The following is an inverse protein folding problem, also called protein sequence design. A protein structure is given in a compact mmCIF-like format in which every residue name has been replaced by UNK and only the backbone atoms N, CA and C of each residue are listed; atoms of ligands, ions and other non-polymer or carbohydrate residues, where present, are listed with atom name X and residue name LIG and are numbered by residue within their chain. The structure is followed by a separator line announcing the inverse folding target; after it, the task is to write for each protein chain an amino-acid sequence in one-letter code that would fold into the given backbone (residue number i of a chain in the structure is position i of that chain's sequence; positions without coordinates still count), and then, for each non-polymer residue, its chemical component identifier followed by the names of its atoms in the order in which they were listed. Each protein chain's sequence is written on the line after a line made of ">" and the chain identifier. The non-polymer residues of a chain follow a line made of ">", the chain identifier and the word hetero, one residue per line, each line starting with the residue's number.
data_IF_533252775059
#
_entry.id   IF_533252775059
#
_cell.length_a   1.000
_cell.length_b   1.000
_cell.length_c   1.000
_cell.angle_alpha   90.00
_cell.angle_beta   90.00
_cell.angle_gamma   90.00
#
_symmetry.space_group_name_H-M   'P 1'
#
loop_
_entity.id
_entity.type
_entity.pdbx_description
1 polymer ?
#
# COMPACT_ATOMS: atom_id res chain seq x y z
N UNK A 1 15.89 3.45 -23.75
CA UNK A 1 15.38 2.64 -23.10
C UNK A 1 13.57 2.32 -23.04
N UNK A 2 12.86 1.40 -23.00
CA UNK A 2 11.61 1.92 -22.17
C UNK A 2 11.47 2.50 -21.56
N UNK A 3 10.67 3.95 -21.44
CA UNK A 3 9.94 4.51 -20.53
C UNK A 3 9.13 3.47 -19.60
N UNK A 4 9.90 3.05 -18.18
CA UNK A 4 9.06 2.18 -17.61
C UNK A 4 7.62 3.22 -17.44
N UNK A 5 6.58 2.79 -17.31
CA UNK A 5 4.59 2.84 -17.58
C UNK A 5 4.52 1.91 -16.45
N UNK A 6 3.72 2.72 -15.28
CA UNK A 6 2.73 1.53 -14.84
C UNK A 6 1.46 1.71 -15.40
N UNK A 7 0.89 0.93 -15.57
CA UNK A 7 -0.71 0.70 -16.14
C UNK A 7 -1.66 0.80 -15.26
N UNK A 8 -3.02 1.81 -15.17
CA UNK A 8 -3.97 1.61 -14.47
C UNK A 8 -4.81 0.90 -15.49
N UNK A 9 -6.25 -0.18 -14.79
CA UNK A 9 -7.10 -0.51 -15.79
C UNK A 9 -8.16 0.27 -15.13
N UNK A 10 -9.27 1.35 -16.14
CA UNK A 10 -10.30 1.91 -15.54
C UNK A 10 -11.21 1.70 -16.76
N UNK A 11 -12.52 1.60 -16.67
CA UNK A 11 -13.11 1.00 -17.90
C UNK A 11 -13.03 0.46 -19.31
N UNK A 12 -12.35 -0.40 -19.40
CA UNK A 12 -11.48 -1.11 -19.87
C UNK A 12 -10.52 -0.14 -20.81
N UNK A 13 -10.30 0.73 -20.17
CA UNK A 13 -9.10 1.50 -21.02
C UNK A 13 -7.86 1.44 -20.22
N UNK A 14 -6.14 1.42 -20.86
CA UNK A 14 -5.54 1.60 -19.79
C UNK A 14 -5.07 2.76 -19.66
N UNK A 15 -4.75 3.53 -18.22
CA UNK A 15 -4.24 4.81 -18.57
C UNK A 15 -2.85 4.31 -17.83
N UNK A 16 -1.94 4.85 -18.63
CA UNK A 16 -0.68 4.53 -18.01
C UNK A 16 0.21 6.09 -17.53
N UNK A 17 0.28 5.77 -16.17
CA UNK A 17 1.75 6.48 -15.71
C UNK A 17 3.20 6.26 -15.71
N UNK A 18 4.13 7.79 -15.92
CA UNK A 18 5.53 7.66 -16.30
C UNK A 18 6.05 7.08 -14.65
N UNK A 19 6.77 6.55 -14.49
CA UNK A 19 7.31 5.95 -13.08
C UNK A 19 8.27 6.72 -13.01
N UNK A 20 9.10 7.99 -13.80
CA UNK A 20 10.29 8.76 -13.30
C UNK A 20 9.58 10.23 -13.01
N UNK A 21 8.73 10.00 -12.93
CA UNK A 21 7.96 11.89 -12.89
C UNK A 21 6.54 11.90 -12.44
N UNK A 22 5.69 10.65 -12.25
CA UNK A 22 4.72 10.66 -12.13
C UNK A 22 3.36 10.82 -13.33
N UNK A 23 3.83 11.54 -14.25
CA UNK A 23 3.31 11.74 -15.23
C UNK A 23 1.96 10.81 -15.73
N UNK A 24 0.49 11.38 -16.17
CA UNK A 24 -0.52 10.23 -15.97
C UNK A 24 -0.43 11.15 -17.80
N UNK A 25 -1.19 9.78 -18.37
CA UNK A 25 -1.62 9.98 -19.65
C UNK A 25 -3.10 10.55 -19.69
N UNK A 26 -3.24 11.74 -20.30
CA UNK A 26 -4.88 12.80 -19.38
C UNK A 26 -5.48 11.70 -21.11
N UNK A 27 -5.37 11.93 -21.91
CA UNK A 27 -6.23 11.39 -23.39
C UNK A 27 -6.39 9.82 -23.06
N UNK A 28 -5.83 8.88 -22.40
CA UNK A 28 -6.13 8.23 -22.42
C UNK A 28 -7.27 8.18 -20.71
N UNK A 29 -7.02 8.97 -19.97
CA UNK A 29 -7.93 9.55 -18.97
C UNK A 29 -9.38 9.90 -19.36
N UNK A 30 -9.11 10.43 -20.28
CA UNK A 30 -11.06 11.63 -20.78
C UNK A 30 -11.00 10.27 -21.79
N UNK A 31 -10.72 9.58 -22.19
CA UNK A 31 -11.19 8.52 -23.18
C UNK A 31 -11.55 7.15 -22.29
N UNK A 32 -11.51 7.13 -21.40
CA UNK A 32 -12.26 5.91 -20.33
C UNK A 32 -13.41 6.50 -19.87
N UNK A 33 -13.35 7.69 -19.76
CA UNK A 33 -14.76 8.68 -19.35
C UNK A 33 -15.70 8.97 -20.49
N UNK A 34 -15.38 8.58 -21.73
CA UNK A 34 -16.22 8.85 -23.08
C UNK A 34 -16.45 10.43 -23.23
N UNK A 35 -14.87 11.12 -23.15
CA UNK A 35 -14.63 12.20 -23.42
C UNK A 35 -13.35 12.95 -24.01
N UNK A 36 -13.52 14.15 -24.61
CA UNK A 36 -11.67 14.00 -25.14
C UNK A 36 -11.52 15.46 -25.07
N UNK A 37 -9.94 15.10 -24.38
CA UNK A 37 -8.97 15.63 -23.80
C UNK A 37 -8.75 17.38 -24.75
N UNK A 38 -9.01 17.48 -25.73
CA UNK A 38 -9.40 18.89 -25.80
C UNK A 38 -10.03 19.68 -25.45
N UNK A 39 -11.61 19.18 -25.02
CA UNK A 39 -12.27 19.74 -24.32
C UNK A 39 -12.08 20.21 -23.02
N UNK A 40 -11.77 19.80 -21.98
CA UNK A 40 -10.85 20.10 -20.68
C UNK A 40 -10.16 20.61 -21.33
N UNK A 41 -8.72 21.06 -22.09
CA UNK A 41 -8.13 22.29 -21.73
C UNK A 41 -9.05 23.30 -22.83
N UNK A 42 -9.74 23.29 -23.56
CA UNK A 42 -9.97 24.62 -23.86
C UNK A 42 -11.17 25.13 -22.38
N UNK A 43 -11.54 24.43 -21.65
CA UNK A 43 -12.23 25.30 -20.59
C UNK A 43 -11.16 26.56 -20.01
N UNK A 44 -12.22 27.34 -19.92
CA UNK A 44 -11.49 28.39 -19.09
C UNK A 44 -11.07 27.92 -17.68
N UNK A 45 -11.98 27.60 -16.70
CA UNK A 45 -11.30 26.99 -15.59
C UNK A 45 -9.95 25.95 -15.50
N UNK A 46 -10.04 25.78 -16.44
CA UNK A 46 -8.72 24.67 -16.86
C UNK A 46 -7.44 25.34 -16.77
N UNK A 47 -7.68 27.04 -17.48
CA UNK A 47 -6.56 27.43 -18.19
C UNK A 47 -6.24 28.59 -17.07
N UNK A 48 -7.30 28.68 -16.45
CA UNK A 48 -6.85 29.34 -14.91
C UNK A 48 -6.10 28.36 -14.03
N UNK A 49 -6.61 27.27 -13.81
CA UNK A 49 -5.89 26.48 -12.75
C UNK A 49 -4.52 26.35 -13.34
N UNK A 50 -4.17 25.93 -14.77
CA UNK A 50 -2.80 25.90 -15.45
C UNK A 50 -2.17 26.90 -14.90
N UNK A 51 -2.38 28.43 -15.20
CA UNK A 51 -1.77 29.27 -14.67
C UNK A 51 -1.15 29.66 -13.54
N UNK A 52 -2.31 29.43 -12.53
CA UNK A 52 -1.73 29.63 -10.91
C UNK A 52 -1.01 28.14 -10.69
N UNK A 53 -0.74 26.97 -11.38
CA UNK A 53 -0.05 25.73 -10.66
C UNK A 53 1.21 26.30 -11.34
N UNK A 54 0.96 27.24 -12.74
CA UNK A 54 2.52 27.61 -13.20
C UNK A 54 3.31 28.06 -12.38
N UNK A 55 2.40 29.11 -11.61
CA UNK A 55 3.02 30.51 -10.69
C UNK A 55 3.69 29.48 -9.99
N UNK A 56 2.57 29.09 -8.73
CA UNK A 56 3.19 28.34 -7.74
C UNK A 56 4.48 27.56 -7.91
N UNK A 57 4.38 26.50 -8.64
CA UNK A 57 5.83 24.96 -8.91
C UNK A 57 6.94 26.04 -9.73
N UNK A 58 6.68 27.37 -10.28
CA UNK A 58 7.73 28.05 -11.12
C UNK A 58 8.15 27.13 -12.31
N UNK A 59 7.43 26.31 -12.61
CA UNK A 59 7.16 26.04 -14.42
C UNK A 59 6.11 26.38 -14.91
N UNK A 60 6.78 26.17 -16.68
CA UNK A 60 5.97 26.80 -17.44
C UNK A 60 4.69 25.75 -17.95
N UNK A 61 3.64 25.94 -18.25
CA UNK A 61 2.42 24.90 -18.60
C UNK A 61 2.84 24.33 -19.76
N UNK A 62 3.78 24.55 -20.91
CA UNK A 62 4.58 23.59 -21.49
C UNK A 62 4.95 22.09 -20.60
N UNK A 63 5.61 22.47 -19.67
CA UNK A 63 6.24 21.35 -18.85
C UNK A 63 4.88 20.62 -18.19
N UNK A 64 3.46 21.38 -17.76
CA UNK A 64 2.77 20.94 -16.49
C UNK A 64 1.84 19.91 -17.22
N UNK A 65 1.65 20.04 -18.94
CA UNK A 65 0.83 19.21 -20.00
C UNK A 65 1.67 19.29 -21.28
N UNK A 66 2.40 18.01 -21.70
CA UNK A 66 3.29 17.68 -22.57
C UNK A 66 2.52 16.70 -23.53
N UNK A 67 2.42 17.08 -24.70
CA UNK A 67 1.61 16.22 -25.93
C UNK A 67 2.74 15.77 -26.68
N UNK A 68 3.28 14.32 -26.95
CA UNK A 68 3.77 13.34 -27.38
C UNK A 68 3.10 13.28 -28.80
N UNK A 69 3.64 13.30 -29.63
CA UNK A 69 3.31 13.00 -31.24
C UNK A 69 4.01 12.25 -31.68
N UNK A 70 3.76 11.20 -32.44
CA UNK A 70 4.77 9.44 -32.55
C UNK A 70 5.43 9.14 -31.61
N UNK A 71 6.20 7.70 -32.23
CA UNK A 71 6.67 6.72 -30.96
C UNK A 71 5.56 5.49 -31.22
N UNK A 72 5.79 4.78 -29.85
CA UNK A 72 5.15 3.80 -29.97
C UNK A 72 3.65 4.47 -29.06
N UNK A 73 2.61 3.37 -29.61
CA UNK A 73 1.06 4.21 -28.23
C UNK A 73 1.24 4.25 -27.66
N UNK A 74 1.73 3.32 -26.98
CA UNK A 74 1.65 3.33 -25.54
C UNK A 74 2.61 5.05 -24.80
N UNK A 75 3.31 5.22 -25.40
CA UNK A 75 3.75 6.65 -25.16
C UNK A 75 2.87 8.16 -26.00
N UNK A 76 1.75 7.66 -26.68
CA UNK A 76 1.83 8.83 -27.42
C UNK A 76 0.21 9.66 -26.34
N UNK A 77 0.42 11.08 -26.70
CA UNK A 77 -0.76 11.33 -26.42
C UNK A 77 -0.44 12.92 -24.99
N UNK A 78 -1.54 13.28 -24.52
CA UNK A 78 -1.48 14.38 -23.41
C UNK A 78 -1.28 13.86 -22.42
N UNK A 79 0.28 13.99 -21.77
CA UNK A 79 0.58 13.86 -20.43
C UNK A 79 1.03 14.96 -19.78
N UNK A 80 -0.36 14.57 -18.52
CA UNK A 80 -0.32 15.90 -17.39
C UNK A 80 0.35 15.42 -16.04
N UNK A 81 0.94 16.49 -15.48
CA UNK A 81 1.78 16.59 -14.22
C UNK A 81 0.68 16.08 -13.12
N UNK A 82 0.97 15.17 -12.18
CA UNK A 82 0.28 14.54 -11.26
C UNK A 82 -0.94 15.43 -10.97
N UNK A 83 -0.65 16.74 -10.42
CA UNK A 83 -1.76 17.60 -9.72
C UNK A 83 -2.97 17.89 -10.97
N UNK A 84 -2.45 18.04 -12.16
CA UNK A 84 -3.11 18.11 -13.53
C UNK A 84 -3.79 17.50 -13.52
N UNK A 85 -3.26 15.59 -13.36
CA UNK A 85 -4.42 14.89 -13.73
C UNK A 85 -5.38 14.65 -12.53
N UNK A 86 -5.08 14.81 -11.51
CA UNK A 86 -5.97 15.00 -10.54
C UNK A 86 -7.21 15.84 -10.98
N UNK A 87 -7.14 17.40 -11.44
CA UNK A 87 -7.53 18.42 -11.95
C UNK A 87 -8.84 17.69 -13.01
N UNK A 88 -8.06 17.08 -13.80
CA UNK A 88 -8.52 16.25 -15.17
C UNK A 88 -9.49 15.37 -14.71
N UNK A 89 -9.34 14.33 -13.78
CA UNK A 89 -9.75 13.30 -13.15
C UNK A 89 -11.36 13.64 -12.32
N UNK A 90 -11.37 15.09 -11.78
CA UNK A 90 -12.64 15.41 -11.62
C UNK A 90 -13.32 15.88 -12.33
N UNK A 91 -12.50 16.48 -13.47
CA UNK A 91 -13.57 17.41 -14.39
C UNK A 91 -13.94 15.75 -15.17
N UNK A 92 -12.92 14.78 -15.68
CA UNK A 92 -13.55 13.76 -16.13
C UNK A 92 -15.05 12.80 -15.52
N UNK A 93 -15.09 13.17 -14.32
CA UNK A 93 -15.76 11.85 -13.20
C UNK A 93 -16.82 12.71 -11.65
N UNK A 94 -17.91 13.24 -11.73
CA UNK A 94 -18.45 13.51 -10.63
C UNK A 94 -18.22 12.83 -9.25
N UNK A 95 -17.86 11.47 -9.57
CA UNK A 95 -17.99 10.30 -8.46
C UNK A 95 -16.40 10.76 -7.93
N UNK A 96 -15.52 10.97 -9.05
CA UNK A 96 -14.16 11.08 -8.53
C UNK A 96 -14.05 12.16 -8.20
N UNK A 97 -14.69 13.53 -7.95
CA UNK A 97 -14.58 14.48 -8.01
C UNK A 97 -15.06 14.62 -6.46
N UNK A 98 -16.68 13.91 -6.14
CA UNK A 98 -16.48 13.53 -4.13
C UNK A 98 -15.69 13.05 -3.64
N UNK A 99 -15.10 12.14 -4.31
CA UNK A 99 -14.33 10.93 -3.61
C UNK A 99 -12.98 11.97 -3.56
N UNK A 100 -12.31 12.99 -4.31
CA UNK A 100 -11.04 13.29 -3.97
C UNK A 100 -11.65 14.52 -2.57
N UNK A 101 -12.59 15.24 -2.92
CA UNK A 101 -13.07 16.22 -1.80
C UNK A 101 -12.97 15.44 -0.28
N UNK A 102 -14.22 13.92 -0.60
CA UNK A 102 -13.67 13.12 0.59
C UNK A 102 -11.97 12.95 1.57
N UNK A 103 -11.83 12.63 0.56
CA UNK A 103 -9.68 12.66 0.80
C UNK A 103 -9.34 13.92 1.48
N UNK A 104 -9.41 15.34 1.18
CA UNK A 104 -9.38 16.16 1.89
C UNK A 104 -9.76 16.16 2.98
N UNK A 105 -11.33 16.18 2.81
CA UNK A 105 -12.19 16.60 4.17
C UNK A 105 -11.37 15.62 5.50
N UNK A 106 -11.01 14.08 5.60
CA UNK A 106 -10.47 13.55 6.02
C UNK A 106 -9.46 14.41 6.38
N UNK A 107 -8.22 14.45 5.79
CA UNK A 107 -7.01 15.15 5.69
C UNK A 107 -7.03 16.07 6.60
N UNK A 108 -7.97 17.01 6.62
CA UNK A 108 -8.16 17.98 7.10
C UNK A 108 -8.63 18.01 9.05
N UNK A 109 -9.29 16.88 8.58
CA UNK A 109 -10.04 16.42 10.07
C UNK A 109 -8.93 15.72 10.81
N UNK A 110 -8.29 14.47 10.24
CA UNK A 110 -7.62 13.88 11.25
C UNK A 110 -6.09 13.80 11.16
N UNK A 111 -5.70 14.80 10.02
CA UNK A 111 -4.12 15.11 9.93
C UNK A 111 -3.53 14.17 9.06
N UNK A 112 -4.19 12.59 8.94
CA UNK A 112 -3.93 11.79 8.12
C UNK A 112 -3.98 11.51 6.85
N UNK A 113 -3.12 11.49 5.82
CA UNK A 113 -3.12 11.18 4.29
C UNK A 113 -3.98 9.78 4.16
N UNK A 114 -4.82 9.70 3.41
CA UNK A 114 -5.89 8.94 3.33
C UNK A 114 -5.03 8.01 2.22
N UNK A 115 -4.30 8.67 1.33
CA UNK A 115 -3.36 7.85 0.08
C UNK A 115 -1.99 7.43 0.83
N UNK A 116 -1.48 8.25 1.90
CA UNK A 116 -0.48 8.31 2.13
C UNK A 116 -0.33 6.81 3.03
N UNK A 117 -1.19 5.77 3.37
CA UNK A 117 -1.41 4.82 4.46
C UNK A 117 -1.16 3.63 3.22
N UNK A 118 -1.97 3.80 2.07
CA UNK A 118 -1.94 2.46 0.95
C UNK A 118 -0.59 2.76 0.20
N UNK A 119 0.20 3.51 0.16
CA UNK A 119 1.18 3.25 -0.29
C UNK A 119 2.34 3.01 0.58
N UNK A 120 2.32 3.51 1.69
CA UNK A 120 3.14 2.80 3.20
C UNK A 120 2.65 1.26 3.20
N UNK A 121 1.67 1.22 3.38
CA UNK A 121 1.31 -0.50 3.13
C UNK A 121 1.82 -1.42 2.44
N UNK A 122 1.96 -0.75 0.90
CA UNK A 122 3.06 -1.89 -0.48
C UNK A 122 4.14 -1.47 0.01
N UNK A 123 5.05 -0.36 0.71
CA UNK A 123 6.34 -0.54 1.05
C UNK A 123 6.07 -1.21 2.06
N UNK A 124 5.77 -1.36 3.36
CA UNK A 124 6.08 -1.93 4.65
C UNK A 124 5.82 -3.79 3.85
N UNK A 125 4.97 -3.93 3.45
CA UNK A 125 4.50 -5.21 2.89
C UNK A 125 5.90 -6.10 2.08
N UNK A 126 6.52 -5.01 1.35
CA UNK A 126 7.71 -5.49 0.40
C UNK A 126 8.49 -5.78 1.20
N UNK A 127 8.87 -4.77 2.09
CA UNK A 127 9.83 -4.59 3.62
C UNK A 127 10.41 -5.76 4.33
N UNK A 128 8.48 -5.98 4.82
CA UNK A 128 8.40 -7.29 5.54
C UNK A 128 8.60 -8.67 5.08
N UNK A 129 8.68 -8.69 3.56
CA UNK A 129 8.47 -9.79 2.77
C UNK A 129 9.82 -10.57 2.64
N UNK A 130 10.42 -9.23 2.37
CA UNK A 130 11.98 -8.96 1.64
C UNK A 130 13.25 -9.30 2.42
N UNK A 131 12.80 -8.59 3.64
CA UNK A 131 14.06 -8.24 4.57
C UNK A 131 13.84 -8.95 5.86
N UNK A 132 12.60 -7.95 6.99
CA UNK A 132 12.59 -8.02 8.37
C UNK A 132 12.50 -9.47 8.72
N UNK A 133 11.49 -10.24 7.90
CA UNK A 133 11.15 -11.85 7.84
C UNK A 133 12.17 -12.85 7.41
N UNK A 134 12.61 -12.39 7.12
CA UNK A 134 13.26 -13.34 6.39
C UNK A 134 14.86 -13.36 7.21
N UNK A 135 14.96 -12.05 8.13
CA UNK A 135 16.37 -11.94 8.85
C UNK A 135 16.12 -12.51 9.88
N UNK A 136 14.45 -12.37 10.38
CA UNK A 136 14.07 -13.16 12.11
C UNK A 136 14.23 -14.46 11.35
N UNK A 137 13.97 -15.11 10.62
CA UNK A 137 13.42 -16.32 10.38
C UNK A 137 14.66 -17.23 10.01
N UNK A 138 15.72 -16.90 9.29
CA UNK A 138 16.98 -17.34 9.30
C UNK A 138 18.05 -17.20 10.55
N UNK A 139 17.07 -16.04 11.53
CA UNK A 139 18.49 -16.21 13.16
C UNK A 139 17.51 -17.67 13.77
N UNK A 140 16.06 -17.70 13.66
CA UNK A 140 15.69 -18.82 14.92
C UNK A 140 15.73 -20.28 13.81
N UNK A 141 16.16 -20.01 12.49
CA UNK A 141 16.69 -21.62 11.78
C UNK A 141 17.62 -21.85 12.45
N UNK A 142 18.88 -20.94 12.50
CA UNK A 142 20.11 -21.10 12.98
C UNK A 142 20.09 -21.76 14.21
N UNK A 143 19.36 -21.16 15.57
CA UNK A 143 18.78 -21.50 16.95
C UNK A 143 18.33 -22.85 16.26
N UNK A 144 17.58 -23.50 15.96
CA UNK A 144 16.87 -24.61 15.40
C UNK A 144 17.87 -25.49 15.64
N UNK A 145 18.85 -25.12 14.37
CA UNK A 145 19.81 -26.34 14.12
C UNK A 145 20.62 -26.44 15.12
N UNK A 146 21.21 -25.65 16.20
CA UNK A 146 22.04 -25.67 17.54
C UNK A 146 21.60 -26.52 18.20
N UNK A 147 20.29 -26.60 18.59
CA UNK A 147 19.69 -27.09 19.44
C UNK A 147 19.05 -28.39 18.94
N UNK A 148 19.81 -29.17 17.45
CA UNK A 148 19.41 -30.32 16.54
C UNK A 148 17.89 -30.76 16.42
N UNK A 149 16.99 -29.73 16.13
CA UNK A 149 15.26 -29.68 16.30
C UNK A 149 14.74 -29.40 14.98
N UNK A 150 15.94 -28.76 14.17
CA UNK A 150 15.50 -28.28 12.52
C UNK A 150 14.54 -29.04 11.40
N UNK A 151 15.42 -30.63 11.81
CA UNK A 151 15.01 -31.38 10.55
C UNK A 151 13.59 -31.94 11.15
N UNK A 152 13.37 -32.20 12.65
CA UNK A 152 12.14 -32.17 12.82
C UNK A 152 10.76 -31.40 12.42
N UNK A 153 10.30 -31.81 11.32
CA UNK A 153 9.21 -30.61 10.45
C UNK A 153 8.38 -30.33 11.03
N UNK A 154 7.83 -31.38 11.86
CA UNK A 154 6.40 -31.07 12.67
C UNK A 154 6.75 -30.27 14.38
N UNK A 155 8.16 -30.40 14.65
CA UNK A 155 8.38 -29.11 16.06
C UNK A 155 8.78 -28.52 14.77
N UNK A 156 9.83 -27.89 14.26
CA UNK A 156 9.57 -26.69 13.12
C UNK A 156 8.77 -26.10 13.08
N UNK A 157 7.79 -26.59 12.60
CA UNK A 157 6.14 -25.60 11.77
C UNK A 157 6.00 -25.51 12.96
N UNK A 158 5.74 -26.15 14.13
CA UNK A 158 5.19 -25.32 15.55
C UNK A 158 5.73 -24.10 15.80
N UNK A 159 7.10 -24.19 16.14
CA UNK A 159 7.91 -23.63 16.66
C UNK A 159 8.25 -21.99 15.84
N UNK A 160 7.56 -21.97 14.55
CA UNK A 160 7.53 -20.78 13.97
C UNK A 160 6.27 -20.28 14.16
N UNK A 161 5.21 -21.01 14.28
CA UNK A 161 3.97 -20.54 14.20
C UNK A 161 3.70 -19.97 15.73
N UNK A 162 4.27 -20.57 17.09
CA UNK A 162 4.13 -20.08 17.77
C UNK A 162 4.75 -18.56 17.82
N UNK A 163 6.12 -18.02 17.54
CA UNK A 163 6.81 -16.95 17.31
C UNK A 163 6.08 -16.13 16.46
N UNK A 164 5.17 -16.24 15.51
CA UNK A 164 5.17 -15.76 14.87
C UNK A 164 3.24 -15.06 15.40
N UNK A 165 2.91 -16.25 16.02
CA UNK A 165 1.49 -15.70 16.81
C UNK A 165 1.66 -14.81 18.08
N UNK A 166 2.59 -14.92 18.67
CA UNK A 166 3.44 -14.35 19.42
C UNK A 166 3.77 -12.78 19.74
N UNK A 167 4.15 -12.57 18.32
CA UNK A 167 3.73 -11.05 17.34
C UNK A 167 2.62 -10.58 16.83
N UNK A 168 1.71 -11.85 16.49
CA UNK A 168 0.26 -11.53 15.98
C UNK A 168 -0.09 -10.50 17.37
N UNK A 169 -0.25 -11.25 18.31
CA UNK A 169 -0.60 -11.22 19.68
C UNK A 169 -0.45 -10.14 20.32
N UNK A 170 1.03 -9.22 20.19
CA UNK A 170 1.77 -8.32 20.59
C UNK A 170 0.78 -6.99 19.45
N UNK A 171 1.40 -7.35 18.56
CA UNK A 171 0.43 -6.05 17.34
C UNK A 171 -0.76 -6.20 17.39
N UNK A 172 -1.11 -6.88 16.81
CA UNK A 172 -3.13 -6.93 16.60
C UNK A 172 -3.91 -7.40 17.71
N UNK A 173 -3.47 -8.45 19.01
CA UNK A 173 -4.26 -8.99 20.20
C UNK A 173 -4.59 -10.09 19.52
N UNK A 174 -4.42 -11.03 18.66
CA UNK A 174 -5.12 -12.20 18.29
C UNK A 174 -4.10 -13.04 17.69
N UNK A 175 -4.23 -14.29 18.10
CA UNK A 175 -3.38 -15.63 17.52
C UNK A 175 -3.68 -15.60 15.66
N UNK A 176 -2.48 -15.97 14.68
CA UNK A 176 -3.31 -16.27 13.11
C UNK A 176 -4.64 -16.70 12.97
N UNK A 177 -4.97 -18.03 14.01
CA UNK A 177 -6.41 -18.96 13.63
C UNK A 177 -7.42 -18.09 13.76
N UNK A 178 -7.37 -16.78 15.04
CA UNK A 178 -8.45 -15.75 15.73
C UNK A 178 -8.58 -14.96 14.39
N UNK A 179 -7.67 -14.44 13.91
CA UNK A 179 -7.35 -13.59 12.69
C UNK A 179 -8.53 -13.85 11.23
N UNK A 180 -7.85 -15.39 11.12
CA UNK A 180 -8.72 -15.41 9.87
C UNK A 180 -9.94 -16.03 9.71
N UNK A 181 -10.77 -16.61 11.09
CA UNK A 181 -12.00 -16.45 11.84
C UNK A 181 -12.79 -15.19 11.16
N UNK A 182 -12.30 -14.16 11.61
CA UNK A 182 -12.68 -12.73 12.06
C UNK A 182 -12.85 -12.31 10.75
N UNK A 183 -11.75 -12.94 9.92
CA UNK A 183 -11.59 -12.36 8.59
C UNK A 183 -12.41 -12.82 7.38
N UNK A 184 -12.96 -13.94 7.82
CA UNK A 184 -13.61 -15.01 6.80
C UNK A 184 -15.26 -14.61 7.11
N UNK A 185 -15.39 -14.07 8.75
CA UNK A 185 -16.64 -13.60 9.08
C UNK A 185 -16.94 -12.17 8.16
N UNK A 186 -15.99 -11.59 8.07
CA UNK A 186 -15.59 -10.16 7.63
C UNK A 186 -15.98 -10.02 5.98
N UNK A 187 -15.52 -10.66 5.34
CA UNK A 187 -15.54 -11.15 3.87
C UNK A 187 -16.65 -11.68 3.28
N UNK A 188 -17.38 -12.57 4.15
CA UNK A 188 -18.31 -13.74 3.99
C UNK A 188 -17.87 -14.81 3.53
N UNK A 189 -16.69 -15.48 3.74
CA UNK A 189 -16.07 -16.44 2.66
C UNK A 189 -15.08 -17.19 3.46
N UNK A 190 -14.36 -17.97 3.18
CA UNK A 190 -13.58 -18.51 4.20
C UNK A 190 -12.40 -18.04 3.59
N UNK A 191 -11.39 -17.72 4.59
CA UNK A 191 -9.86 -17.11 4.26
C UNK A 191 -8.96 -18.34 4.56
N UNK A 192 -8.73 -18.98 3.06
CA UNK A 192 -7.74 -20.11 3.24
C UNK A 192 -6.54 -20.17 3.86
N UNK A 193 -5.66 -21.39 4.44
CA UNK A 193 -4.81 -21.01 4.87
C UNK A 193 -3.60 -20.82 4.17
N UNK A 194 -3.38 -20.48 3.07
CA UNK A 194 -2.58 -20.23 2.22
C UNK A 194 -2.24 -18.68 1.67
N UNK A 195 -3.51 -18.06 2.27
CA UNK A 195 -3.60 -16.65 2.53
C UNK A 195 -2.76 -16.23 3.37
N UNK A 196 -1.73 -15.37 3.32
CA UNK A 196 -1.36 -14.91 3.45
C UNK A 196 -1.96 -13.31 4.53
N UNK A 197 -2.31 -13.73 5.89
CA UNK A 197 -2.90 -12.65 6.53
C UNK A 197 -2.04 -10.90 6.34
N UNK A 198 -0.54 -11.39 6.34
CA UNK A 198 -0.51 -9.55 6.46
C UNK A 198 -0.97 -8.93 5.37
N UNK A 199 -1.25 -9.50 4.21
CA UNK A 199 -1.81 -9.55 3.02
C UNK A 199 -3.24 -7.85 3.27
N UNK A 200 -3.91 -8.34 4.54
CA UNK A 200 -4.81 -7.54 4.98
C UNK A 200 -4.55 -6.72 6.28
N UNK A 201 -3.32 -6.39 6.66
CA UNK A 201 -2.75 -5.44 7.74
C UNK A 201 -2.67 -4.14 7.22
N UNK A 202 -3.03 -3.15 8.09
CA UNK A 202 -2.71 -2.01 7.56
C UNK A 202 -1.14 -1.27 7.34
N UNK A 203 -0.79 -0.45 6.89
CA UNK A 203 0.74 0.30 6.95
C UNK A 203 1.10 0.17 8.40
N UNK A 204 0.29 0.53 9.10
CA UNK A 204 0.89 0.60 11.01
C UNK A 204 1.30 -0.70 11.34
N UNK A 205 0.36 -1.55 11.21
CA UNK A 205 0.80 -2.48 12.09
C UNK A 205 1.82 -3.74 10.62
N UNK A 206 1.82 -3.28 9.46
CA UNK A 206 3.00 -4.12 9.12
C UNK A 206 4.34 -3.20 9.43
N UNK A 207 4.57 -1.93 9.25
CA UNK A 207 5.51 -1.16 9.77
C UNK A 207 6.01 -1.78 11.52
N UNK A 208 4.96 -2.10 12.47
CA UNK A 208 5.01 -2.55 13.52
C UNK A 208 5.61 -3.86 13.69
N UNK A 209 4.90 -5.05 13.02
CA UNK A 209 5.36 -6.12 12.96
C UNK A 209 6.87 -6.26 12.18
N UNK A 210 7.24 -5.26 11.24
CA UNK A 210 8.89 -4.91 10.73
C UNK A 210 9.22 -4.72 12.35
N UNK A 211 9.47 -4.08 12.93
CA UNK A 211 10.42 -3.26 14.02
C UNK A 211 10.05 -4.76 15.01
N UNK A 212 9.02 -5.90 15.27
CA UNK A 212 9.09 -6.28 16.27
C UNK A 212 9.80 -7.67 15.19
N UNK A 213 10.05 -7.86 14.24
CA UNK A 213 11.02 -9.12 13.41
C UNK A 213 12.26 -8.36 13.48
N UNK A 214 12.71 -7.54 13.47
CA UNK A 214 14.08 -6.87 13.56
C UNK A 214 14.64 -6.67 15.05
N UNK A 215 13.84 -6.43 15.73
CA UNK A 215 14.20 -6.40 17.26
C UNK A 215 14.55 -7.81 17.96
N UNK A 216 13.53 -8.61 17.40
CA UNK A 216 13.42 -10.23 17.93
C UNK A 216 15.01 -10.73 17.49
N UNK A 217 15.35 -10.39 16.30
CA UNK A 217 16.60 -10.76 14.94
C UNK A 217 17.55 -10.85 15.77
N UNK A 218 17.24 -8.94 16.21
CA UNK A 218 18.85 -8.91 16.69
C UNK A 218 18.75 -9.76 18.37
N UNK A 219 18.07 -9.77 19.15
CA UNK A 219 17.97 -10.22 20.40
C UNK A 219 18.50 -12.05 20.13
N UNK A 220 18.26 -12.45 19.33
CA UNK A 220 18.32 -14.38 19.11
C UNK A 220 20.02 -14.31 18.53
N UNK A 221 20.57 -12.89 17.79
CA UNK A 221 21.77 -12.82 17.26
C UNK A 221 22.93 -12.46 19.06
N UNK A 222 22.13 -11.78 20.20
CA UNK A 222 23.01 -11.83 21.11
C UNK A 222 22.19 -12.62 21.97
N UNK A 223 22.31 -14.45 21.80
CA UNK A 223 22.15 -15.17 22.61
C UNK A 223 21.01 -15.40 23.20
N UNK A 224 19.33 -14.91 23.10
CA UNK A 224 18.04 -14.85 23.69
C UNK A 224 17.44 -15.88 23.15
N UNK A 225 16.78 -17.14 23.98
CA UNK A 225 15.47 -17.75 23.12
C UNK A 225 14.22 -16.58 22.43
N UNK A 226 14.40 -17.55 21.40
CA UNK A 226 13.66 -17.02 20.12
C UNK A 226 11.87 -16.15 21.19
N UNK A 227 11.64 -17.19 21.58
CA UNK A 227 9.75 -16.79 22.53
C UNK A 227 10.59 -15.20 23.32
N UNK A 228 11.34 -15.55 24.36
CA UNK A 228 11.95 -14.63 25.33
C UNK A 228 12.47 -13.14 24.55
N UNK A 229 13.20 -13.69 23.08
CA UNK A 229 13.73 -12.64 22.51
C UNK A 229 12.35 -11.96 22.00
N UNK A 230 11.09 -12.16 21.62
CA UNK A 230 9.59 -11.51 21.21
C UNK A 230 8.96 -10.57 22.70
N UNK A 231 9.56 -11.26 23.54
CA UNK A 231 8.65 -10.72 24.80
C UNK A 231 9.67 -9.39 25.15
N UNK A 232 10.76 -9.65 25.14
CA UNK A 232 11.89 -8.24 24.75
C UNK A 232 11.62 -7.53 24.22
N UNK A 233 11.86 -7.65 23.13
CA UNK A 233 11.41 -7.12 21.64
C UNK A 233 10.06 -6.28 21.83
N UNK A 234 9.07 -6.49 22.29
CA UNK A 234 7.77 -6.15 22.49
C UNK A 234 8.16 -4.92 23.51
N UNK A 235 9.03 -4.86 24.81
CA UNK A 235 9.58 -3.33 25.59
C UNK A 235 10.47 -2.46 24.67
N UNK A 236 11.10 -3.26 24.36
CA UNK A 236 12.29 -2.32 23.39
C UNK A 236 11.40 -1.30 22.20
N UNK A 237 10.40 -1.92 21.60
CA UNK A 237 9.52 -1.29 20.31
C UNK A 237 8.57 -0.23 21.20
N UNK A 238 8.10 -0.66 22.51
CA UNK A 238 7.43 0.40 23.02
C UNK A 238 8.07 1.19 23.90
N UNK A 239 9.40 1.28 23.78
CA UNK A 239 9.63 2.49 24.40
C UNK A 239 10.35 3.36 23.84
N UNK A 240 10.37 2.96 22.16
CA UNK A 240 10.62 3.67 20.98
C UNK A 240 9.45 4.54 20.74
N UNK A 241 8.15 4.38 21.71
CA UNK A 241 7.15 4.91 21.01
C UNK A 241 5.96 4.39 19.85
N UNK A 242 6.85 3.13 19.29
CA UNK A 242 6.34 2.84 18.14
C UNK A 242 4.96 1.51 18.51
N UNK A 243 4.46 0.90 19.43
CA UNK A 243 3.93 0.59 20.19
C UNK A 243 2.66 1.06 21.27
N UNK A 244 1.90 2.59 21.02
CA UNK A 244 1.01 2.92 22.29
C UNK A 244 0.01 2.01 22.24
N UNK A 245 -0.55 1.41 21.34
CA UNK A 245 -2.07 0.21 21.48
C UNK A 245 -1.94 -0.67 20.47
N UNK A 246 -2.54 -2.04 20.62
CA UNK A 246 -3.19 -2.93 19.60
C UNK A 246 -3.70 -2.10 18.79
N UNK A 247 -3.98 -2.52 17.41
CA UNK A 247 -4.04 -1.98 16.43
C UNK A 247 -5.52 -2.77 15.99
N UNK A 248 -6.45 -2.05 15.91
CA UNK A 248 -7.76 -3.05 15.50
C UNK A 248 -7.70 -2.99 14.14
N UNK A 249 -7.06 -4.61 14.01
CA UNK A 249 -7.41 -4.62 12.35
C UNK A 249 -8.45 -5.30 11.62
N UNK A 250 -9.71 -4.46 12.39
CA UNK A 250 -11.03 -4.77 11.39
C UNK A 250 -11.60 -3.35 11.01
N UNK A 251 -11.02 -2.18 11.43
CA UNK A 251 -11.21 -1.29 10.26
C UNK A 251 -10.23 -1.33 9.11
N UNK A 252 -9.25 -1.50 9.67
CA UNK A 252 -8.44 -2.21 7.53
C UNK A 252 -9.22 -3.42 6.97
N UNK A 253 -10.09 -4.13 7.80
CA UNK A 253 -10.32 -5.17 6.58
C UNK A 253 -11.98 -4.16 5.92
N UNK A 254 -12.74 -3.28 6.93
CA UNK A 254 -13.47 -2.73 6.38
C UNK A 254 -12.75 -2.21 4.20
N UNK A 255 -12.05 -1.56 4.71
CA UNK A 255 -10.90 -0.85 3.54
C UNK A 255 -10.52 -2.00 2.46
N UNK A 256 -10.03 -3.27 2.75
CA UNK A 256 -10.33 -4.19 2.11
C UNK A 256 -11.43 -5.20 1.44
N UNK A 257 -12.17 -4.82 1.82
CA UNK A 257 -13.71 -4.95 1.93
C UNK A 257 -13.96 -4.48 0.49
N UNK A 258 -13.74 -3.01 0.62
CA UNK A 258 -14.30 -2.19 -0.87
C UNK A 258 -12.95 -2.59 -1.93
N UNK A 259 -11.82 -3.43 -2.00
CA UNK A 259 -11.28 -3.69 -2.85
C UNK A 259 -11.28 -5.40 -3.23
N UNK A 260 -11.92 -5.82 -2.71
CA UNK A 260 -12.13 -7.82 -2.89
C UNK A 260 -13.13 -7.92 -3.74
N UNK A 261 -14.52 -6.69 -3.66
CA UNK A 261 -15.33 -6.47 -4.26
C UNK A 261 -15.10 -6.10 -5.58
N UNK A 262 -14.00 -4.94 -5.76
CA UNK A 262 -14.06 -4.84 -7.23
C UNK A 262 -12.83 -5.86 -8.23
N UNK A 263 -11.98 -6.51 -7.28
CA UNK A 263 -11.33 -7.29 -8.63
C UNK A 263 -10.22 -7.15 -8.39
N UNK A 264 -9.55 -6.01 -7.93
CA UNK A 264 -8.15 -5.23 -8.15
C UNK A 264 -6.96 -5.95 -7.37
N UNK A 265 -5.87 -6.27 -7.97
CA UNK A 265 -4.70 -6.28 -6.80
C UNK A 265 -3.90 -4.83 -7.04
N UNK A 266 -3.60 -3.79 -6.06
CA UNK A 266 -2.72 -2.77 -5.68
C UNK A 266 -3.73 -1.42 -6.05
N UNK A 267 -2.79 -0.44 -6.19
CA UNK A 267 -3.05 0.82 -6.04
C UNK A 267 -4.67 1.17 -6.83
N UNK A 268 -6.00 1.00 -6.36
CA UNK A 268 -7.24 0.89 -6.61
C UNK A 268 -7.72 2.30 -6.55
N UNK A 269 -7.54 2.97 -7.25
CA UNK A 269 -8.37 4.41 -7.73
C UNK A 269 -9.67 3.67 -7.22
N UNK A 270 -10.70 4.20 -6.48
CA UNK A 270 -11.84 3.09 -6.22
C UNK A 270 -13.00 3.22 -7.90
N UNK A 271 -13.32 2.31 -8.43
CA UNK A 271 -14.40 2.43 -10.04
C UNK A 271 -15.16 3.61 -9.29
N UNK A 272 -14.54 4.38 -10.21
CA UNK A 272 -15.62 5.41 -10.65
C UNK A 272 -17.05 5.23 -11.60
#
# INVERSE_FOLDING_TARGET
>A
MPENVISHNHNDTLINQRYKDGYINLTAMAQANGKLIADYLRLESTNAFLDELSADMGIPISELVQIKKGGRPEAQGTWGHPQVAINCGQWCSAKFAVLVTRWVMTWMTTGQNPLQSDLDRVVYRDALKDEARLRMTGQIKEYLEAIQRYDDKKFRGQFFAKVHDRINLIVAGETAKQMRVRLSQLLGREVKESELLRDYFPALALQRYISMCEATANLVIEGYLPLDAVERAKSIVLARGYLPEQIDFVESIKFVRQRVVTGQPGLGLPEV
#
